data_IF_202946382323
#
_entry.id   IF_202946382323
#
_cell.length_a   1.000
_cell.length_b   1.000
_cell.length_c   1.000
_cell.angle_alpha   90.00
_cell.angle_beta   90.00
_cell.angle_gamma   90.00
#
_symmetry.space_group_name_H-M   'P 1'
#
loop_
_entity.id
_entity.type
_entity.pdbx_description
1 polymer ?
#
# COMPACT_ATOMS: atom_id res chain seq x y z
N UNK A 1 11.84 27.70 -38.94
CA UNK A 1 11.59 26.29 -38.91
C UNK A 1 12.66 25.04 -37.72
N UNK A 2 14.13 25.15 -38.43
CA UNK A 2 15.03 24.87 -37.29
C UNK A 2 15.10 25.40 -35.95
N UNK A 3 14.99 26.88 -35.73
CA UNK A 3 14.78 27.69 -34.40
C UNK A 3 13.92 26.56 -33.32
N UNK A 4 12.47 26.39 -34.02
CA UNK A 4 11.61 26.12 -33.54
C UNK A 4 11.50 24.43 -33.08
N UNK A 5 12.02 23.35 -33.92
CA UNK A 5 12.36 22.39 -33.42
C UNK A 5 13.30 22.47 -32.07
N UNK A 6 14.37 23.34 -31.86
CA UNK A 6 15.50 23.44 -31.03
C UNK A 6 14.72 23.59 -29.54
N UNK A 7 13.69 24.69 -29.64
CA UNK A 7 12.93 25.06 -28.59
C UNK A 7 11.79 24.42 -27.78
N UNK A 8 11.37 23.57 -28.76
CA UNK A 8 10.27 22.12 -28.53
C UNK A 8 11.06 21.34 -28.06
N UNK A 9 12.38 20.86 -28.22
CA UNK A 9 13.27 19.68 -27.94
C UNK A 9 13.41 20.22 -26.42
N UNK A 10 13.88 21.46 -25.77
CA UNK A 10 14.94 21.92 -24.44
C UNK A 10 13.31 22.16 -23.55
N UNK A 11 12.23 22.43 -24.16
CA UNK A 11 11.09 21.79 -23.51
C UNK A 11 10.57 20.59 -22.89
N UNK A 12 11.33 19.74 -24.23
CA UNK A 12 10.60 18.41 -23.68
C UNK A 12 11.93 17.58 -23.00
N UNK A 13 12.82 18.27 -22.77
CA UNK A 13 13.92 17.74 -22.46
C UNK A 13 13.88 18.73 -20.54
N UNK A 14 13.60 19.88 -20.58
CA UNK A 14 13.26 20.27 -18.97
C UNK A 14 11.82 19.38 -18.56
N UNK A 15 10.44 19.14 -19.13
CA UNK A 15 9.68 18.32 -18.82
C UNK A 15 10.30 16.87 -18.19
N UNK A 16 10.91 16.63 -18.99
CA UNK A 16 11.51 14.61 -18.42
C UNK A 16 12.62 14.98 -17.37
N UNK A 17 13.16 16.11 -17.24
CA UNK A 17 14.21 16.08 -16.08
C UNK A 17 13.61 16.95 -14.45
N UNK A 18 12.02 17.81 -15.08
CA UNK A 18 11.46 17.94 -13.33
C UNK A 18 10.56 16.89 -13.23
N UNK A 19 10.06 15.93 -13.92
CA UNK A 19 9.55 14.86 -13.88
C UNK A 19 10.10 13.98 -13.06
N UNK A 20 11.35 13.82 -13.81
CA UNK A 20 12.60 12.73 -12.95
C UNK A 20 13.08 12.86 -11.59
N UNK A 21 12.51 14.43 -11.43
CA UNK A 21 12.97 14.90 -9.52
C UNK A 21 11.95 14.92 -9.05
N UNK A 22 10.54 14.92 -9.11
CA UNK A 22 9.27 14.81 -8.49
C UNK A 22 9.42 13.20 -8.45
N UNK A 23 9.56 11.95 -9.19
CA UNK A 23 9.00 10.81 -9.41
C UNK A 23 10.15 10.46 -8.35
N UNK A 24 11.26 10.68 -8.18
CA UNK A 24 12.75 10.40 -6.83
C UNK A 24 11.55 10.92 -5.63
N UNK A 25 11.32 11.81 -5.48
CA UNK A 25 10.83 12.32 -4.20
C UNK A 25 9.95 11.68 -3.81
N UNK A 26 8.69 11.20 -4.21
CA UNK A 26 7.36 11.12 -4.33
C UNK A 26 7.47 9.49 -3.77
N UNK A 27 8.71 8.53 -4.59
CA UNK A 27 8.89 7.11 -4.19
C UNK A 27 9.78 7.28 -2.99
N UNK A 28 10.87 8.17 -2.52
CA UNK A 28 11.65 8.30 -1.59
C UNK A 28 10.61 8.71 -0.18
N UNK A 29 9.27 9.45 -0.30
CA UNK A 29 8.56 9.87 0.34
C UNK A 29 7.59 8.11 1.20
N UNK A 30 7.30 8.23 -0.13
CA UNK A 30 6.65 6.69 0.01
C UNK A 30 7.44 5.26 1.12
N UNK A 31 8.62 5.23 0.69
CA UNK A 31 9.49 4.49 1.30
C UNK A 31 10.15 4.84 2.85
N UNK A 32 10.22 6.39 2.97
CA UNK A 32 10.16 6.36 4.52
C UNK A 32 9.01 6.24 5.11
N UNK A 33 7.37 6.55 4.78
CA UNK A 33 6.25 6.37 5.80
C UNK A 33 6.33 5.12 5.90
N UNK A 34 6.61 4.20 4.76
CA UNK A 34 6.12 2.70 4.42
C UNK A 34 7.13 2.30 5.67
N UNK A 35 8.69 2.20 6.13
CA UNK A 35 9.72 2.19 6.75
C UNK A 35 8.95 2.55 8.23
N UNK A 36 8.83 3.57 8.19
CA UNK A 36 8.41 4.23 9.72
C UNK A 36 7.01 3.80 10.26
N UNK A 37 6.15 3.12 9.25
CA UNK A 37 4.63 2.32 9.63
C UNK A 37 5.12 0.69 10.08
N UNK A 38 5.96 0.52 9.38
CA UNK A 38 6.19 -0.94 9.43
C UNK A 38 6.98 -1.07 10.91
N UNK A 39 8.15 -0.13 10.98
CA UNK A 39 8.54 -0.26 12.26
C UNK A 39 7.66 -0.07 13.29
N UNK A 40 6.61 0.89 13.46
CA UNK A 40 5.29 1.05 14.54
C UNK A 40 4.49 -0.39 14.68
N UNK A 41 4.57 -0.75 13.30
CA UNK A 41 3.72 -2.14 13.10
C UNK A 41 4.19 -3.48 14.17
N UNK A 42 5.66 -3.51 14.04
CA UNK A 42 5.92 -4.26 14.51
C UNK A 42 5.79 -4.05 16.44
N UNK A 43 6.02 -2.74 16.77
CA UNK A 43 5.84 -2.69 18.52
C UNK A 43 4.32 -2.75 18.70
N UNK A 44 3.25 -2.47 18.05
CA UNK A 44 2.20 -3.14 18.07
C UNK A 44 1.73 -4.62 18.05
N UNK A 45 2.02 -5.54 17.22
CA UNK A 45 2.35 -6.59 16.99
C UNK A 45 2.36 -7.13 18.23
N UNK A 46 3.84 -6.92 18.51
CA UNK A 46 4.36 -6.76 19.79
C UNK A 46 3.14 -6.45 21.49
N UNK A 47 2.46 -5.59 21.23
CA UNK A 47 1.77 -5.24 22.34
C UNK A 47 0.76 -6.31 21.62
N UNK A 48 -0.31 -6.84 21.16
CA UNK A 48 -1.33 -7.33 20.74
C UNK A 48 -1.08 -8.93 21.34
N UNK A 49 0.64 -9.66 20.99
CA UNK A 49 0.64 -10.97 21.39
C UNK A 49 0.55 -10.72 22.47
N UNK A 50 0.79 -10.43 23.60
CA UNK A 50 0.67 -10.21 25.04
C UNK A 50 -0.85 -10.01 25.45
N UNK A 51 -1.71 -9.84 24.35
CA UNK A 51 -3.33 -9.53 24.80
C UNK A 51 -3.86 -10.90 24.48
N UNK A 52 -3.48 -11.43 23.54
CA UNK A 52 -3.96 -12.52 22.89
C UNK A 52 -3.76 -13.73 23.77
N UNK A 53 -4.73 -14.22 24.54
CA UNK A 53 -4.32 -15.21 25.18
C UNK A 53 -4.20 -16.69 23.82
N UNK A 54 -3.05 -17.28 24.16
CA UNK A 54 -2.69 -18.46 23.60
C UNK A 54 -3.77 -19.79 23.92
N UNK A 55 -4.72 -19.70 24.67
CA UNK A 55 -4.95 -20.65 25.77
C UNK A 55 -6.45 -21.23 24.65
N UNK A 56 -6.75 -21.12 23.81
CA UNK A 56 -8.13 -21.58 23.22
C UNK A 56 -8.47 -21.88 21.41
N UNK A 57 -7.18 -21.07 20.99
CA UNK A 57 -7.44 -20.71 19.44
C UNK A 57 -6.43 -21.47 18.39
N UNK A 58 -6.84 -22.15 17.34
CA UNK A 58 -5.76 -22.27 16.64
C UNK A 58 -4.54 -21.07 16.10
N UNK A 59 -3.73 -21.35 15.08
CA UNK A 59 -2.62 -20.63 15.01
C UNK A 59 -3.32 -19.28 14.04
N UNK A 60 -4.34 -19.78 13.28
CA UNK A 60 -4.88 -18.79 12.05
C UNK A 60 -6.12 -18.14 13.17
N UNK A 61 -6.25 -18.61 14.43
CA UNK A 61 -7.23 -17.82 14.72
C UNK A 61 -6.57 -16.78 15.55
N UNK A 62 -5.42 -16.88 15.84
CA UNK A 62 -4.54 -16.13 16.73
C UNK A 62 -3.79 -14.89 16.18
N UNK A 63 -3.74 -15.59 15.37
CA UNK A 63 -2.95 -14.41 14.17
C UNK A 63 -3.96 -12.92 13.56
N UNK A 64 -5.22 -13.90 13.20
CA UNK A 64 -6.43 -13.15 12.86
C UNK A 64 -6.56 -12.13 14.14
N UNK A 65 -6.65 -12.54 15.52
CA UNK A 65 -7.06 -10.99 16.33
C UNK A 65 -5.58 -10.46 16.59
N UNK A 66 -4.76 -10.81 16.75
CA UNK A 66 -3.28 -10.01 16.42
C UNK A 66 -3.90 -8.88 15.50
N UNK A 67 -3.81 -9.14 14.43
CA UNK A 67 -4.30 -8.27 13.14
C UNK A 67 -5.63 -7.29 13.63
N UNK A 68 -7.00 -8.22 14.02
CA UNK A 68 -7.65 -7.47 14.80
C UNK A 68 -7.64 -6.13 15.61
N UNK A 69 -6.42 -6.74 16.90
CA UNK A 69 -6.09 -6.05 17.50
C UNK A 69 -5.11 -4.71 16.92
N UNK A 70 -4.46 -4.84 15.90
CA UNK A 70 -3.44 -4.12 15.27
C UNK A 70 -4.32 -2.79 14.60
N UNK A 71 -5.24 -3.53 13.63
CA UNK A 71 -6.34 -2.41 13.49
C UNK A 71 -6.68 -1.38 13.99
N UNK A 72 -7.56 -1.98 15.48
CA UNK A 72 -8.10 -1.40 16.59
C UNK A 72 -6.62 0.09 17.23
N UNK A 73 -6.04 -0.57 17.28
CA UNK A 73 -4.40 0.04 17.52
C UNK A 73 -4.52 1.46 16.76
N UNK A 74 -4.56 1.08 15.38
CA UNK A 74 -4.24 2.23 14.60
C UNK A 74 -5.91 2.65 14.00
N UNK A 75 -6.85 2.90 14.59
CA UNK A 75 -7.99 3.08 14.42
C UNK A 75 -8.34 2.99 13.25
N UNK A 76 -7.99 1.85 12.34
CA UNK A 76 -8.55 1.18 11.43
C UNK A 76 -10.08 0.79 11.24
N UNK A 77 -10.38 0.86 12.24
CA UNK A 77 -11.62 0.31 12.66
C UNK A 77 -12.59 1.18 12.62
N UNK A 78 -14.03 1.16 12.24
CA UNK A 78 -14.75 1.99 12.86
C UNK A 78 -15.70 1.40 13.87
N UNK A 79 -16.72 2.68 14.68
CA UNK A 79 -17.43 2.68 15.74
C UNK A 79 -18.13 1.61 16.24
N UNK A 80 -18.42 0.09 14.96
CA UNK A 80 -19.08 -0.61 14.99
C UNK A 80 -17.59 -2.02 15.12
N UNK A 81 -16.58 -1.74 15.24
CA UNK A 81 -15.09 -2.61 15.16
C UNK A 81 -15.15 -3.58 13.52
N UNK A 82 -15.63 -2.81 12.50
CA UNK A 82 -15.61 -3.28 11.77
C UNK A 82 -14.32 -2.69 10.75
N UNK A 83 -13.83 -3.41 9.91
CA UNK A 83 -12.79 -3.10 9.07
C UNK A 83 -13.31 -2.64 7.08
N UNK A 84 -13.71 -1.13 7.37
CA UNK A 84 -14.25 -0.49 5.92
C UNK A 84 -13.41 0.32 5.41
N UNK A 85 -13.66 0.35 3.94
CA UNK A 85 -12.71 1.44 2.92
C UNK A 85 -12.68 2.56 3.27
N UNK A 86 -13.59 3.11 4.44
CA UNK A 86 -13.37 4.76 4.65
C UNK A 86 -12.65 4.44 5.94
N UNK A 87 -12.87 3.26 7.34
CA UNK A 87 -12.08 3.47 8.22
C UNK A 87 -10.35 3.61 7.95
N UNK A 88 -10.41 2.46 6.90
CA UNK A 88 -9.00 2.26 6.58
C UNK A 88 -8.11 3.38 5.79
N UNK A 89 -9.33 4.22 4.77
CA UNK A 89 -8.87 5.57 4.61
C UNK A 89 -8.11 6.45 5.25
N UNK A 90 -9.14 6.21 6.43
CA UNK A 90 -9.05 7.53 7.66
C UNK A 90 -7.66 7.03 8.20
N UNK A 91 -7.34 6.19 8.71
CA UNK A 91 -6.13 5.72 8.87
C UNK A 91 -4.74 6.39 8.57
N UNK A 92 -4.60 6.39 7.02
CA UNK A 92 -3.72 6.37 6.56
C UNK A 92 -3.67 7.87 5.50
N UNK A 93 -4.91 8.26 5.14
CA UNK A 93 -4.89 9.70 4.78
C UNK A 93 -4.01 11.00 5.13
N UNK A 94 -3.33 10.97 6.64
CA UNK A 94 -2.42 11.82 7.10
C UNK A 94 -0.87 10.95 6.85
N UNK A 95 -0.61 10.11 6.66
CA UNK A 95 0.85 9.83 5.86
C UNK A 95 0.66 9.94 4.63
N UNK A 96 -0.11 9.02 4.48
CA UNK A 96 0.18 9.00 2.73
C UNK A 96 -0.70 10.08 2.27
N UNK A 97 -0.21 10.37 0.84
CA UNK A 97 -0.59 11.39 -0.02
C UNK A 97 -0.89 10.91 -1.10
N UNK A 98 -2.06 11.65 -2.31
CA UNK A 98 -1.46 11.47 -4.16
C UNK A 98 -1.56 10.32 -4.38
N UNK A 99 -0.96 9.66 -5.22
CA UNK A 99 -1.34 8.41 -6.00
C UNK A 99 -0.90 7.45 -4.78
N UNK A 100 0.10 7.93 -3.90
CA UNK A 100 0.40 6.47 -2.94
C UNK A 100 -0.50 6.49 -1.92
N UNK A 101 -2.04 7.39 -1.39
CA UNK A 101 -3.06 6.82 -0.59
C UNK A 101 -3.79 6.17 -1.52
N UNK A 102 -3.60 6.45 -2.96
CA UNK A 102 -4.98 5.99 -3.89
C UNK A 102 -4.14 4.23 -4.61
N UNK A 103 -3.66 4.36 -4.22
CA UNK A 103 -2.56 2.59 -4.75
C UNK A 103 -2.67 2.26 -2.92
N UNK A 104 -2.83 2.17 -2.14
CA UNK A 104 -2.91 2.20 -0.89
C UNK A 104 -4.45 1.56 -0.27
N UNK A 105 -5.24 2.54 -1.34
CA UNK A 105 -6.88 2.04 -1.21
C UNK A 105 -7.01 0.85 -2.30
N UNK A 106 -6.09 0.72 -3.39
CA UNK A 106 -6.79 -0.07 -4.40
C UNK A 106 -5.72 -1.48 -3.73
N UNK A 107 -5.00 -1.51 -2.78
CA UNK A 107 -4.62 -2.65 -1.99
C UNK A 107 -5.52 -3.24 -0.96
N UNK A 108 -6.48 -2.34 -0.39
CA UNK A 108 -7.21 -2.57 0.14
C UNK A 108 -8.65 -3.31 -0.03
N UNK A 109 -9.00 -2.77 -1.22
CA UNK A 109 -10.02 -3.39 -2.50
C UNK A 109 -9.70 -4.62 -2.97
N UNK A 110 -8.42 -5.04 -3.54
CA UNK A 110 -8.21 -6.24 -4.11
C UNK A 110 -8.45 -7.40 -2.46
N UNK A 111 -7.98 -7.05 -1.76
CA UNK A 111 -7.68 -7.89 -0.28
C UNK A 111 -8.98 -8.48 0.08
N UNK A 112 -9.84 -7.15 0.53
CA UNK A 112 -11.50 -6.58 0.43
C UNK A 112 -11.81 -7.88 -0.95
N UNK A 113 -11.86 -7.73 -2.21
CA UNK A 113 -12.82 -8.50 -3.19
C UNK A 113 -12.00 -10.06 -2.85
N UNK A 114 -10.95 -9.91 -2.47
CA UNK A 114 -10.53 -11.58 -2.23
C UNK A 114 -11.19 -12.82 -1.30
N UNK A 115 -11.54 -11.71 0.09
CA UNK A 115 -11.67 -12.56 1.29
C UNK A 115 -12.62 -12.36 2.08
N UNK A 116 -13.40 -11.24 1.56
CA UNK A 116 -14.60 -10.31 2.16
C UNK A 116 -14.12 -9.22 3.05
N UNK A 117 -15.05 -9.02 3.20
CA UNK A 117 -15.44 -7.89 4.47
C UNK A 117 -15.09 -8.22 5.56
N UNK A 118 -14.47 -7.73 6.38
CA UNK A 118 -14.19 -8.26 8.02
C UNK A 118 -15.19 -7.89 8.98
N UNK A 119 -15.96 -8.11 10.08
CA UNK A 119 -16.91 -7.61 10.39
C UNK A 119 -16.54 -8.20 12.44
N UNK A 120 -17.08 -7.36 12.99
CA UNK A 120 -17.47 -7.30 14.59
C UNK A 120 -17.67 -8.37 14.70
N UNK A 121 -18.87 -9.29 14.35
CA UNK A 121 -19.13 -10.16 14.68
C UNK A 121 -18.34 -11.78 14.60
N UNK A 122 -17.08 -11.24 13.98
CA UNK A 122 -16.08 -12.52 13.47
C UNK A 122 -15.25 -12.43 15.11
N UNK A 123 -15.69 -13.47 16.32
CA UNK A 123 -15.77 -13.56 17.47
C UNK A 123 -14.01 -14.68 17.17
N UNK A 124 -14.04 -15.21 16.42
CA UNK A 124 -12.55 -16.08 16.12
C UNK A 124 -11.73 -15.51 15.18
N UNK A 125 -11.83 -13.96 14.65
CA UNK A 125 -11.23 -13.16 14.26
C UNK A 125 -10.26 -13.49 12.98
N UNK A 126 -11.15 -14.91 12.07
CA UNK A 126 -10.19 -15.88 11.30
C UNK A 126 -10.38 -14.80 9.83
N UNK A 127 -11.31 -13.90 9.80
CA UNK A 127 -10.92 -12.94 8.42
C UNK A 127 -10.40 -12.40 8.57
N UNK A 128 -10.16 -11.35 9.60
CA UNK A 128 -8.88 -10.70 9.91
C UNK A 128 -7.30 -11.07 9.55
N UNK A 129 -7.03 -12.47 9.82
CA UNK A 129 -6.19 -13.25 9.15
C UNK A 129 -5.45 -12.83 7.96
N UNK A 130 -6.48 -13.54 7.03
CA UNK A 130 -6.36 -13.59 5.68
C UNK A 130 -6.48 -12.13 5.17
N UNK A 131 -7.59 -11.12 5.49
CA UNK A 131 -7.45 -9.72 5.11
C UNK A 131 -6.27 -9.05 5.55
N UNK A 132 -5.82 -9.42 7.20
CA UNK A 132 -4.79 -8.84 7.47
C UNK A 132 -3.21 -9.01 6.77
N UNK A 133 -2.98 -10.18 6.66
CA UNK A 133 -1.46 -10.93 5.79
C UNK A 133 -1.75 -10.08 4.36
N UNK A 134 -2.94 -10.16 3.48
CA UNK A 134 -2.97 -9.47 2.24
C UNK A 134 -2.73 -7.88 1.99
N UNK A 135 -2.91 -7.36 3.51
CA UNK A 135 -3.04 -5.93 3.26
C UNK A 135 -1.31 -5.74 3.77
N UNK A 136 -0.73 -6.53 4.51
CA UNK A 136 0.77 -6.62 5.21
C UNK A 136 1.63 -6.74 3.85
N UNK A 137 1.24 -7.45 2.73
CA UNK A 137 2.13 -8.11 1.61
C UNK A 137 2.09 -6.90 0.71
N UNK A 138 0.75 -6.16 0.30
CA UNK A 138 0.70 -4.99 -0.24
C UNK A 138 1.23 -3.84 0.37
N UNK A 139 1.28 -3.91 1.35
CA UNK A 139 2.38 -2.30 2.19
C UNK A 139 3.33 -2.52 1.59
N UNK A 140 4.14 -3.98 1.52
CA UNK A 140 5.19 -4.11 1.34
C UNK A 140 5.53 -3.82 -0.49
N UNK A 141 5.28 -4.36 -1.59
CA UNK A 141 4.98 -3.59 -2.63
C UNK A 141 4.67 -2.39 -3.23
N UNK A 142 4.22 -1.66 -2.09
CA UNK A 142 3.57 -0.36 -2.40
C UNK A 142 4.29 0.38 -2.89
N UNK A 143 4.92 0.84 -2.61
CA UNK A 143 6.39 1.95 -3.19
C UNK A 143 6.68 1.38 -4.53
N UNK A 144 7.04 -0.10 -5.00
CA UNK A 144 7.48 -0.63 -5.82
C UNK A 144 6.32 -0.32 -7.41
N UNK A 145 4.90 -0.51 -6.79
CA UNK A 145 3.86 -0.30 -7.56
C UNK A 145 3.58 1.17 -7.94
N UNK A 146 4.26 1.94 -7.00
CA UNK A 146 4.05 3.85 -7.00
C UNK A 146 5.34 4.18 -8.36
N UNK A 147 6.47 3.09 -7.83
CA UNK A 147 7.66 3.57 -8.80
C UNK A 147 7.32 2.97 -10.36
N UNK A 148 6.53 1.63 -10.47
CA UNK A 148 5.98 1.09 -11.63
C UNK A 148 5.26 1.91 -12.67
N UNK A 149 4.43 2.17 -11.59
CA UNK A 149 2.94 3.56 -12.34
C UNK A 149 3.75 5.02 -12.53
N UNK A 150 4.96 5.78 -12.31
CA UNK A 150 4.87 6.73 -12.58
C UNK A 150 6.52 6.32 -13.32
N UNK A 151 7.00 5.44 -13.56
CA UNK A 151 8.12 4.99 -14.52
C UNK A 151 7.73 5.22 -16.12
N UNK A 152 8.32 6.05 -17.04
CA UNK A 152 7.94 5.95 -18.30
C UNK A 152 8.21 4.21 -19.04
N UNK A 153 6.81 4.25 -19.68
CA UNK A 153 7.37 2.88 -20.65
C UNK A 153 8.31 2.44 -20.88
N UNK A 154 9.27 1.61 -20.27
CA UNK A 154 10.17 0.95 -21.26
C UNK A 154 9.62 0.83 -22.53
N UNK A 155 10.22 1.21 -23.70
CA UNK A 155 10.28 1.11 -24.89
C UNK A 155 10.96 -0.15 -25.22
N UNK A 156 9.99 -1.43 -25.39
CA UNK A 156 10.17 -2.62 -25.38
C UNK A 156 10.89 -2.43 -27.05
N UNK A 157 12.18 -2.82 -26.97
CA UNK A 157 13.16 -2.88 -28.07
C UNK A 157 12.61 -4.39 -28.83
N UNK A 158 11.82 -4.36 -29.21
CA UNK A 158 11.14 -5.27 -30.33
C UNK A 158 10.58 -4.19 -31.38
N UNK A 159 11.74 -4.18 -32.25
CA UNK A 159 11.77 -3.55 -34.04
C UNK A 159 12.97 -4.24 -34.29
N UNK A 160 13.73 -5.70 -34.31
CA UNK A 160 14.31 -5.57 -35.17
C UNK A 160 14.38 -7.43 -36.02
N UNK A 161 12.95 -7.62 -36.19
CA UNK A 161 12.99 -8.80 -37.03
C UNK A 161 12.18 -8.28 -38.19
N UNK A 162 13.09 -7.26 -39.13
CA UNK A 162 12.74 -7.50 -40.36
C UNK A 162 13.65 -7.76 -41.64
N UNK A 163 13.49 -8.94 -41.83
CA UNK A 163 13.70 -9.78 -43.35
C UNK A 163 15.11 -9.20 -43.82
N UNK A 164 15.90 -10.18 -44.09
CA UNK A 164 16.50 -11.04 -45.06
C UNK A 164 17.00 -11.99 -45.32
#
# INVERSE_FOLDING_TARGET
>A
MRQLIHFAGFILLMLVLVQGEEISKEVRQCNKERKRLMVGLKKRIDICLTKVSSSTGDEASIRGCIAKCVFRMEKALDENDDLTEASFRQCFESRFTGQTRDLLLQVYRKCEEKFGAVAKSDELCTGYESLGLCIESGFYTLCEDLQALIAPPTEDEDASKTEL
#
